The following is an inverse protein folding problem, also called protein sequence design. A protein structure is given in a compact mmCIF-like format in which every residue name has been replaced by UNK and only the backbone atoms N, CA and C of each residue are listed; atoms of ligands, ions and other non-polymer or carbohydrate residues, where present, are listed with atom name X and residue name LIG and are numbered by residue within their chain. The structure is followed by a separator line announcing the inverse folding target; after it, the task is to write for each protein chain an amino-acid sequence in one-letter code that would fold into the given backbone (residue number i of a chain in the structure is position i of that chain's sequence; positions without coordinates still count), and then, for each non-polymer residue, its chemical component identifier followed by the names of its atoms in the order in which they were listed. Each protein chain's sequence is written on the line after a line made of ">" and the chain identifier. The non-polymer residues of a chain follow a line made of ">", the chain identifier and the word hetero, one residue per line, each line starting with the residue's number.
data_IF_330068872267
#
_entry.id   IF_330068872267
#
_cell.length_a   1.000
_cell.length_b   1.000
_cell.length_c   1.000
_cell.angle_alpha   90.00
_cell.angle_beta   90.00
_cell.angle_gamma   90.00
#
_symmetry.space_group_name_H-M   'P 1'
#
loop_
_entity.id
_entity.type
_entity.pdbx_description
1 polymer ?
#
# COMPACT_ATOMS: atom_id res chain seq x y z
N UNK A 1 20.39 -17.11 -21.72
CA UNK A 1 19.14 -16.33 -22.72
C UNK A 1 18.76 -17.49 -23.37
N UNK A 2 17.74 -17.96 -22.86
CA UNK A 2 16.89 -19.50 -23.11
C UNK A 2 15.48 -19.07 -23.51
N UNK A 3 15.02 -19.33 -24.70
CA UNK A 3 13.55 -19.14 -25.28
C UNK A 3 12.63 -19.01 -24.44
N UNK A 4 12.68 -19.41 -22.90
CA UNK A 4 11.64 -19.22 -21.51
C UNK A 4 11.68 -17.87 -21.25
N UNK A 5 12.87 -17.10 -21.01
CA UNK A 5 12.83 -15.71 -20.51
C UNK A 5 12.17 -15.18 -21.50
N UNK A 6 12.24 -15.27 -23.23
CA UNK A 6 11.59 -14.35 -23.60
C UNK A 6 10.19 -14.78 -24.14
N UNK A 7 9.46 -15.71 -23.36
CA UNK A 7 7.54 -15.80 -23.14
C UNK A 7 7.37 -15.17 -21.82
N UNK A 8 7.56 -14.91 -20.86
CA UNK A 8 7.02 -14.03 -19.96
C UNK A 8 7.32 -12.36 -20.13
N UNK A 9 8.25 -12.42 -20.62
CA UNK A 9 8.84 -10.86 -20.79
C UNK A 9 8.07 -9.70 -21.15
N UNK A 10 7.08 -9.86 -22.75
CA UNK A 10 6.73 -8.44 -22.95
C UNK A 10 5.20 -7.97 -22.44
N UNK A 11 4.36 -9.12 -21.72
CA UNK A 11 3.31 -8.97 -21.16
C UNK A 11 3.19 -8.79 -19.14
N UNK A 12 4.57 -9.49 -18.89
CA UNK A 12 4.40 -9.06 -17.27
C UNK A 12 5.05 -7.99 -16.76
N UNK A 13 6.09 -7.30 -17.60
CA UNK A 13 6.88 -5.97 -17.39
C UNK A 13 5.80 -4.48 -17.82
N UNK A 14 4.80 -5.26 -18.58
CA UNK A 14 3.68 -3.77 -19.05
C UNK A 14 2.84 -3.34 -18.73
N UNK A 15 2.47 -3.79 -17.65
CA UNK A 15 1.41 -3.37 -16.68
C UNK A 15 1.75 -2.60 -15.77
N UNK A 16 1.70 -0.98 -16.63
CA UNK A 16 2.05 0.09 -15.66
C UNK A 16 0.94 -0.07 -14.35
N UNK A 17 -0.02 -0.55 -14.63
CA UNK A 17 -1.20 -0.65 -13.43
C UNK A 17 -0.84 -1.27 -12.24
N UNK A 18 -0.43 -2.21 -12.43
CA UNK A 18 -0.21 -3.80 -11.66
C UNK A 18 1.56 -4.32 -11.76
N UNK A 19 2.38 -3.35 -11.73
CA UNK A 19 3.89 -3.87 -12.16
C UNK A 19 4.33 -4.97 -11.33
N UNK A 20 4.76 -6.37 -11.94
CA UNK A 20 5.90 -6.98 -10.71
C UNK A 20 6.53 -6.77 -9.72
N UNK A 21 7.33 -5.69 -10.21
CA UNK A 21 8.47 -4.84 -9.52
C UNK A 21 8.44 -3.61 -10.07
N UNK A 22 7.88 -2.77 -8.85
CA UNK A 22 7.82 -1.14 -8.75
C UNK A 22 9.40 -0.48 -8.42
N UNK A 23 9.66 0.50 -9.31
CA UNK A 23 11.35 0.71 -9.39
C UNK A 23 11.41 1.70 -8.31
N UNK A 24 12.64 1.15 -7.14
CA UNK A 24 12.70 1.09 -5.56
C UNK A 24 13.01 3.39 -6.01
N UNK A 25 13.17 3.98 -4.57
CA UNK A 25 13.62 5.15 -4.37
C UNK A 25 15.07 5.44 -4.93
N UNK A 26 15.55 6.20 -5.63
CA UNK A 26 16.81 6.29 -6.31
C UNK A 26 17.61 7.10 -5.66
N UNK A 27 17.78 7.35 -4.61
CA UNK A 27 18.39 8.04 -3.12
C UNK A 27 18.55 6.44 -2.01
N UNK A 28 17.59 6.08 -2.03
CA UNK A 28 17.26 5.39 -1.01
C UNK A 28 16.66 3.81 -1.53
N UNK A 29 17.27 3.48 -2.28
CA UNK A 29 16.73 2.09 -2.53
C UNK A 29 16.47 0.73 -1.56
N UNK A 30 16.68 0.72 -0.93
CA UNK A 30 16.56 -0.15 0.53
C UNK A 30 15.09 -0.20 0.53
N UNK A 31 14.37 -1.61 0.54
CA UNK A 31 12.48 -1.30 0.47
C UNK A 31 12.49 -2.36 1.86
N UNK A 32 11.25 -2.13 2.53
CA UNK A 32 10.75 -3.90 3.98
C UNK A 32 9.57 -3.93 3.66
N UNK A 33 9.65 -5.30 3.96
CA UNK A 33 8.08 -5.63 4.16
C UNK A 33 7.79 -5.74 5.26
N UNK A 34 8.61 -5.49 6.36
CA UNK A 34 8.72 -5.91 7.66
C UNK A 34 8.16 -3.98 8.02
N UNK A 35 7.35 -4.03 9.24
CA UNK A 35 6.10 -2.78 10.01
C UNK A 35 4.57 -2.98 8.94
N UNK A 36 4.32 -3.43 8.25
CA UNK A 36 2.86 -3.30 7.34
C UNK A 36 2.00 -4.31 7.84
N UNK A 37 2.85 -5.47 9.09
CA UNK A 37 1.74 -6.14 9.61
C UNK A 37 0.55 -6.88 8.86
N UNK A 38 -0.01 -8.05 9.45
CA UNK A 38 -0.60 -9.37 8.33
C UNK A 38 -1.36 -8.62 7.33
N UNK A 39 -2.12 -7.17 7.54
CA UNK A 39 -3.51 -6.98 7.46
C UNK A 39 -2.51 -6.11 5.68
N UNK A 40 -1.98 -5.97 5.49
CA UNK A 40 -0.97 -5.22 4.03
C UNK A 40 0.67 -6.40 4.09
N UNK A 41 0.68 -7.16 4.77
CA UNK A 41 2.15 -7.65 4.52
C UNK A 41 1.61 -9.17 3.23
N UNK A 42 0.27 -9.24 2.80
CA UNK A 42 0.00 -10.50 2.03
C UNK A 42 0.33 -9.80 0.54
N UNK A 43 -0.10 -10.63 -0.42
CA UNK A 43 -0.22 -10.38 -1.45
C UNK A 43 -1.76 -9.38 -1.71
N UNK A 44 -1.40 -8.15 -2.03
CA UNK A 44 -2.29 -6.99 -2.51
C UNK A 44 -2.65 -7.03 -3.69
N UNK A 45 -3.96 -7.37 -4.26
CA UNK A 45 -4.44 -7.67 -5.43
C UNK A 45 -4.24 -6.16 -6.25
N UNK A 46 -5.02 -5.99 -7.37
CA UNK A 46 -4.70 -4.74 -8.55
C UNK A 46 -5.64 -3.39 -8.21
N UNK A 47 -6.44 -4.44 -7.51
CA UNK A 47 -7.44 -3.41 -6.51
C UNK A 47 -7.11 -2.70 -5.39
N UNK A 48 -6.82 -3.47 -4.58
CA UNK A 48 -5.93 -3.12 -2.93
C UNK A 48 -4.77 -2.77 -3.25
N UNK A 49 -4.01 -3.13 -4.29
CA UNK A 49 -2.50 -2.08 -4.50
C UNK A 49 -2.93 -0.47 -5.28
N UNK A 50 -4.12 -0.17 -6.26
CA UNK A 50 -4.20 1.13 -6.87
C UNK A 50 -5.66 2.24 -5.70
N UNK A 51 -5.80 1.25 -4.41
CA UNK A 51 -6.98 1.79 -3.66
C UNK A 51 -5.87 2.22 -3.00
N UNK A 52 -4.51 1.61 -2.38
CA UNK A 52 -3.54 2.01 -0.94
C UNK A 52 -2.39 2.50 -1.12
N UNK A 53 -1.93 2.22 -2.59
CA UNK A 53 -0.84 3.34 -3.11
C UNK A 53 -0.92 4.69 -2.82
N UNK A 54 -1.34 5.25 -2.74
CA UNK A 54 -1.27 6.62 -2.86
C UNK A 54 -1.72 7.34 -1.38
N UNK A 55 -3.11 6.92 -0.91
CA UNK A 55 -3.39 6.72 0.38
C UNK A 55 -2.09 6.57 1.66
N UNK A 56 -1.36 5.16 1.02
CA UNK A 56 -0.11 5.30 2.60
C UNK A 56 0.95 5.97 2.35
N UNK A 57 1.36 6.35 0.64
CA UNK A 57 2.49 7.51 0.53
C UNK A 57 2.14 8.90 1.77
N UNK A 58 0.75 9.25 1.07
CA UNK A 58 -0.25 10.50 1.75
C UNK A 58 0.57 10.39 3.28
N UNK A 59 -0.28 8.86 4.23
CA UNK A 59 0.41 8.72 5.29
C UNK A 59 1.39 8.77 5.75
N UNK A 60 2.47 8.31 5.14
CA UNK A 60 3.62 7.97 5.56
C UNK A 60 4.75 9.88 5.35
N UNK A 61 4.10 10.42 4.47
CA UNK A 61 3.99 11.39 4.30
C UNK A 61 4.07 12.83 5.48
N UNK A 62 2.74 12.65 5.51
CA UNK A 62 1.99 13.43 6.62
C UNK A 62 3.14 13.81 8.38
N UNK A 63 3.01 12.02 8.37
CA UNK A 63 3.80 11.56 9.33
C UNK A 63 4.92 12.37 9.73
N UNK A 64 5.83 12.01 8.62
CA UNK A 64 7.08 12.63 8.36
C UNK A 64 7.32 14.10 8.25
N UNK A 65 6.21 14.64 7.99
CA UNK A 65 6.10 16.21 7.67
C UNK A 65 6.01 16.62 9.12
N UNK A 66 4.79 16.35 9.87
CA UNK A 66 4.14 16.76 11.09
C UNK A 66 5.43 16.22 11.97
N UNK A 67 6.07 15.41 12.25
CA UNK A 67 7.43 15.20 13.08
C UNK A 67 8.57 16.42 12.83
N UNK A 68 8.49 17.16 12.08
CA UNK A 68 9.36 17.40 11.68
C UNK A 68 10.42 17.18 11.23
N UNK A 69 10.96 16.20 10.20
CA UNK A 69 11.99 15.48 9.94
C UNK A 69 12.44 16.01 8.50
N UNK A 70 13.74 16.15 8.46
CA UNK A 70 14.75 16.77 7.68
C UNK A 70 14.19 16.62 6.13
N UNK A 71 13.80 17.68 5.12
CA UNK A 71 13.29 17.56 3.86
C UNK A 71 14.22 16.45 2.99
N UNK A 72 15.32 17.18 3.22
CA UNK A 72 16.08 15.88 2.54
C UNK A 72 16.89 14.65 2.31
N UNK A 73 16.52 14.60 3.65
CA UNK A 73 16.50 12.75 4.11
C UNK A 73 14.92 11.93 3.74
N UNK A 74 14.10 12.74 2.95
CA UNK A 74 12.81 12.59 2.74
C UNK A 74 12.60 11.60 1.67
N UNK A 75 12.37 10.09 1.71
CA UNK A 75 11.96 9.56 0.51
C UNK A 75 11.21 10.00 -0.71
N UNK A 76 11.86 10.03 -1.71
CA UNK A 76 11.07 10.41 -2.84
C UNK A 76 9.90 9.87 -3.20
N UNK A 77 10.03 8.33 -3.09
CA UNK A 77 9.11 7.30 -3.00
C UNK A 77 8.65 6.47 -1.99
N UNK A 78 7.57 6.27 -1.14
CA UNK A 78 7.83 5.45 -0.01
C UNK A 78 7.13 3.82 -0.12
N UNK A 79 6.23 3.41 -1.13
CA UNK A 79 5.77 2.78 -1.47
C UNK A 79 5.70 1.75 -2.60
N UNK A 80 6.70 0.72 -2.39
CA UNK A 80 6.55 0.11 -3.95
C UNK A 80 5.67 -1.47 -4.05
N UNK A 81 6.04 -1.59 -5.51
CA UNK A 81 5.21 -3.08 -5.05
C UNK A 81 5.95 -4.37 -5.94
N UNK A 82 6.11 -5.37 -4.92
CA UNK A 82 7.44 -6.19 -5.48
C UNK A 82 6.80 -7.73 -5.71
N UNK A 83 6.42 -8.09 -6.11
CA UNK A 83 5.46 -9.53 -6.77
C UNK A 83 4.31 -10.01 -5.75
N UNK A 84 3.08 -8.78 -5.78
CA UNK A 84 2.20 -8.49 -5.82
C UNK A 84 2.14 -8.44 -3.99
N UNK A 85 3.08 -7.87 -3.21
CA UNK A 85 3.30 -7.34 -1.51
C UNK A 85 3.90 -5.67 -1.53
N UNK A 86 3.36 -5.52 -0.88
CA UNK A 86 3.24 -4.13 -0.34
C UNK A 86 5.21 -4.07 0.17
N UNK A 87 5.84 -3.05 -0.36
CA UNK A 87 7.09 -2.80 0.68
C UNK A 87 7.09 -1.48 0.81
N UNK A 88 7.71 -0.81 1.60
CA UNK A 88 7.99 0.19 1.83
C UNK A 88 9.81 1.20 1.83
N UNK A 89 9.61 2.07 1.43
CA UNK A 89 10.98 2.66 2.05
C UNK A 89 12.02 2.12 3.23
N UNK A 90 12.63 1.46 3.14
CA UNK A 90 13.23 1.26 5.03
C UNK A 90 14.45 2.22 5.79
N UNK A 91 14.46 3.01 4.50
CA UNK A 91 15.32 4.37 5.30
C UNK A 91 14.38 5.32 6.06
N UNK A 92 13.16 5.55 5.57
CA UNK A 92 12.29 6.19 5.62
C UNK A 92 11.26 5.73 7.11
N UNK A 93 11.61 4.42 6.81
CA UNK A 93 10.15 3.79 7.87
C UNK A 93 10.92 3.74 9.28
N UNK A 94 12.54 3.06 9.45
CA UNK A 94 13.14 3.28 10.40
C UNK A 94 13.38 4.36 11.13
N UNK A 95 13.65 5.75 10.29
CA UNK A 95 13.68 6.81 10.56
C UNK A 95 12.25 7.23 11.92
N UNK A 96 10.88 6.91 10.91
CA UNK A 96 9.52 7.71 11.57
C UNK A 96 9.85 6.35 12.85
N UNK A 97 10.13 5.33 13.13
CA UNK A 97 10.08 4.65 14.13
C UNK A 97 11.01 4.85 15.07
N UNK A 98 12.04 5.42 14.66
CA UNK A 98 12.97 5.93 15.78
C UNK A 98 12.57 7.32 16.59
N UNK A 99 12.13 7.95 15.43
CA UNK A 99 11.64 9.12 16.12
C UNK A 99 9.90 9.76 16.48
N UNK A 100 9.48 8.50 15.82
CA UNK A 100 8.06 8.46 16.61
C UNK A 100 7.79 7.33 17.66
N UNK A 101 8.42 6.00 17.52
CA UNK A 101 8.28 5.43 18.83
C UNK A 101 9.31 5.30 19.84
N UNK A 102 10.55 5.81 19.37
CA UNK A 102 11.76 6.45 20.20
C UNK A 102 12.17 4.67 20.32
N UNK A 103 12.21 4.25 19.16
CA UNK A 103 13.09 2.29 18.65
C UNK A 103 14.51 3.19 18.15
N UNK A 104 15.76 2.70 18.99
CA UNK A 104 17.27 2.49 18.13
C UNK A 104 16.70 2.36 16.53
N UNK A 105 17.24 3.27 16.01
CA UNK A 105 17.45 2.68 14.15
C UNK A 105 18.39 1.69 14.04
N UNK A 106 18.05 0.89 13.31
CA UNK A 106 18.96 0.56 12.63
C UNK A 106 20.54 1.29 11.87
N UNK A 107 21.56 1.18 11.82
CA UNK A 107 22.39 1.92 11.40
C UNK A 107 22.84 1.51 10.08
N UNK A 108 22.52 0.37 10.04
CA UNK A 108 23.12 -0.16 7.91
C UNK A 108 21.84 0.61 7.33
N UNK A 109 20.59 1.06 7.94
CA UNK A 109 19.84 1.67 7.15
C UNK A 109 19.40 3.15 7.30
N UNK A 110 19.69 3.78 8.51
CA UNK A 110 19.94 5.14 8.98
C UNK A 110 21.59 5.61 8.99
N UNK A 111 22.13 6.60 7.99
CA UNK A 111 23.58 7.17 8.65
C UNK A 111 23.75 7.23 9.83
N UNK A 112 24.89 6.92 10.29
CA UNK A 112 25.46 6.94 11.51
C UNK A 112 25.41 8.04 11.84
N UNK A 113 25.20 8.64 13.20
CA UNK A 113 25.55 9.89 13.76
C UNK A 113 26.64 10.46 13.72
N UNK A 114 26.44 11.57 12.73
CA UNK A 114 27.53 12.52 12.70
C UNK A 114 27.93 13.09 13.45
N UNK A 115 29.76 12.82 14.21
CA UNK A 115 30.01 13.57 15.93
C UNK A 115 30.28 15.24 15.28
N UNK A 116 30.60 15.62 16.25
CA UNK A 116 31.04 17.18 16.47
C UNK A 116 29.85 18.28 15.90
N UNK A 117 30.15 19.18 14.52
CA UNK A 117 29.47 20.26 14.56
C UNK A 117 28.97 20.00 13.09
N UNK A 118 28.65 18.42 12.57
CA UNK A 118 27.47 18.37 11.50
C UNK A 118 26.44 17.38 12.32
N UNK A 119 26.78 17.26 13.93
CA UNK A 119 25.37 16.47 14.63
C UNK A 119 24.32 17.71 14.98
N UNK A 120 24.99 18.80 14.72
CA UNK A 120 24.11 20.15 14.86
C UNK A 120 22.06 20.12 14.62
N UNK A 121 22.42 19.67 13.17
CA UNK A 121 21.16 19.41 12.26
C UNK A 121 20.22 18.57 12.71
N UNK A 122 20.73 17.35 13.69
CA UNK A 122 20.37 15.81 14.24
C UNK A 122 19.69 16.23 15.36
N UNK A 123 20.83 17.35 16.24
CA UNK A 123 20.12 17.83 17.38
C UNK A 123 19.31 17.89 17.15
N UNK A 124 18.98 19.59 16.38
CA UNK A 124 17.89 20.69 16.15
C UNK A 124 16.43 19.45 15.53
N UNK A 125 17.08 18.59 14.68
CA UNK A 125 15.55 17.38 14.43
C UNK A 125 15.35 16.77 15.60
N UNK A 126 15.90 16.18 16.40
CA UNK A 126 15.26 15.73 17.52
C UNK A 126 14.42 16.86 18.82
N UNK A 127 14.66 18.12 18.85
CA UNK A 127 14.02 18.96 19.82
C UNK A 127 13.20 19.16 18.69
N UNK A 128 12.53 19.26 17.23
CA UNK A 128 11.45 19.82 16.88
C UNK A 128 10.75 18.73 16.93
N UNK A 129 11.39 16.75 16.74
CA UNK A 129 10.75 15.79 17.03
C UNK A 129 9.67 15.83 18.32
N UNK A 130 10.92 16.27 19.52
CA UNK A 130 10.05 15.74 20.83
C UNK A 130 9.01 17.09 20.68
N UNK A 131 9.05 18.06 20.32
CA UNK A 131 8.25 19.15 20.92
C UNK A 131 6.80 19.16 19.93
N UNK A 132 7.17 18.17 18.32
CA UNK A 132 6.04 18.18 17.48
C UNK A 132 4.83 16.81 17.61
N UNK A 133 5.53 15.72 18.30
CA UNK A 133 5.60 14.42 18.86
C UNK A 133 3.71 14.57 19.36
N UNK A 134 3.64 15.59 20.27
CA UNK A 134 2.67 15.75 21.09
C UNK A 134 1.87 16.09 20.01
N UNK A 135 1.76 17.38 18.99
CA UNK A 135 0.80 17.37 18.13
C UNK A 135 0.69 16.40 17.11
N UNK A 136 1.50 15.81 16.38
CA UNK A 136 1.24 14.33 15.46
C UNK A 136 0.38 13.19 16.35
N UNK A 137 0.39 13.34 17.81
CA UNK A 137 -0.77 12.36 18.80
C UNK A 137 -1.98 13.15 18.48
N UNK A 138 -1.81 14.77 18.96
CA UNK A 138 -3.46 14.95 18.74
C UNK A 138 -3.76 14.58 17.28
N UNK A 139 -3.28 14.85 16.18
CA UNK A 139 -4.02 15.00 14.65
C UNK A 139 -4.31 13.42 14.44
N UNK A 140 -3.63 12.24 14.86
CA UNK A 140 -3.68 10.91 14.67
C UNK A 140 -4.72 10.76 14.95
N UNK A 141 -5.23 11.20 16.53
CA UNK A 141 -6.37 11.13 17.68
C UNK A 141 -7.55 11.65 16.94
N UNK A 142 -7.33 12.98 16.01
CA UNK A 142 -8.40 13.35 15.60
C UNK A 142 -8.79 12.54 14.13
N UNK A 143 -7.61 12.15 13.12
CA UNK A 143 -7.74 11.32 12.15
C UNK A 143 -8.50 9.81 12.45
N UNK A 144 -8.50 9.20 13.90
CA UNK A 144 -9.42 8.16 14.26
C UNK A 144 -10.79 8.70 14.30
N UNK A 145 -11.62 10.03 14.78
CA UNK A 145 -12.77 10.50 14.77
C UNK A 145 -13.38 10.40 13.13
N UNK A 146 -12.49 10.93 12.09
CA UNK A 146 -12.82 11.09 11.16
C UNK A 146 -12.70 10.01 10.35
N UNK A 147 -12.02 8.89 10.33
CA UNK A 147 -11.86 7.78 9.72
C UNK A 147 -13.02 6.72 10.53
N UNK A 148 -13.54 7.04 11.87
CA UNK A 148 -15.08 6.31 12.27
C UNK A 148 -15.98 7.15 11.56
N UNK A 149 -16.39 8.29 10.78
CA UNK A 149 -17.28 8.87 10.69
C UNK A 149 -17.28 8.29 9.00
N UNK A 150 -16.34 8.41 8.28
CA UNK A 150 -16.04 7.72 6.90
C UNK A 150 -17.11 6.33 7.15
N UNK A 151 -15.88 5.41 7.98
CA UNK A 151 -16.38 4.30 8.00
C UNK A 151 -18.01 3.81 8.01
N UNK A 152 -18.21 4.33 8.96
CA UNK A 152 -19.97 4.65 9.31
C UNK A 152 -20.99 4.89 8.53
N UNK A 153 -20.37 6.02 7.57
CA UNK A 153 -21.09 6.93 6.69
C UNK A 153 -21.18 5.62 5.32
N UNK A 154 -19.73 5.09 5.18
CA UNK A 154 -19.82 4.33 4.04
C UNK A 154 -20.35 2.87 4.52
N UNK A 155 -20.56 2.23 5.73
CA UNK A 155 -21.12 1.07 6.21
C UNK A 155 -22.57 1.14 6.01
N UNK A 156 -23.07 2.51 6.10
CA UNK A 156 -24.99 2.80 5.56
C UNK A 156 -25.40 2.45 4.60
N UNK A 157 -24.29 2.95 3.62
CA UNK A 157 -24.56 2.80 2.19
C UNK A 157 -24.99 1.12 2.02
N UNK A 158 -25.91 0.79 0.87
CA UNK A 158 -26.53 -0.60 0.64
C UNK A 158 -26.13 -0.51 -0.47
N UNK A 159 -25.05 -1.64 -0.93
CA UNK A 159 -24.60 -1.74 -2.77
C UNK A 159 -25.30 -1.77 -3.36
N UNK A 160 -26.45 -2.96 -2.97
CA UNK A 160 -27.28 -3.05 -4.04
C UNK A 160 -28.40 -2.05 -4.63
N UNK A 161 -28.55 -1.04 -3.90
CA UNK A 161 -28.99 0.40 -4.42
C UNK A 161 -28.40 1.00 -5.15
N UNK A 162 -26.90 1.58 -5.14
CA UNK A 162 -26.20 2.21 -5.53
C UNK A 162 -25.70 1.96 -6.95
N UNK A 163 -25.79 2.95 -7.70
CA UNK A 163 -25.47 3.13 -9.03
C UNK A 163 -24.08 2.48 -9.43
N UNK A 164 -23.87 1.33 -10.85
CA UNK A 164 -22.89 1.00 -10.65
C UNK A 164 -21.40 1.36 -11.17
N UNK A 165 -21.46 3.19 -11.43
CA UNK A 165 -20.39 3.51 -11.36
C UNK A 165 -20.25 4.18 -10.33
N UNK A 166 -20.65 4.63 -9.43
CA UNK A 166 -20.51 4.56 -7.47
C UNK A 166 -20.04 3.32 -7.11
N UNK A 167 -20.48 2.39 -7.72
CA UNK A 167 -19.70 1.24 -7.03
C UNK A 167 -18.41 0.54 -7.70
N UNK A 168 -18.00 1.25 -9.01
CA UNK A 168 -16.52 1.20 -9.17
C UNK A 168 -15.82 1.92 -8.39
N UNK A 169 -16.44 3.14 -8.18
CA UNK A 169 -15.58 3.99 -7.47
C UNK A 169 -15.12 3.37 -6.16
N UNK A 170 -16.40 2.33 -5.39
CA UNK A 170 -16.05 2.49 -4.07
C UNK A 170 -16.26 3.40 -3.22
N UNK A 171 -16.58 2.72 -1.73
CA UNK A 171 -17.28 3.38 -0.97
C UNK A 171 -16.73 4.31 -0.30
N UNK A 172 -15.01 4.32 -0.32
CA UNK A 172 -14.45 5.28 0.55
C UNK A 172 -13.12 5.69 -0.71
N UNK A 173 -12.78 7.14 -0.49
CA UNK A 173 -12.30 7.69 -0.98
C UNK A 173 -10.53 8.22 -0.34
N UNK A 174 -10.01 8.17 -1.67
CA UNK A 174 -8.46 8.67 -1.33
C UNK A 174 -8.10 9.28 -0.01
N UNK A 175 -8.76 10.37 0.50
CA UNK A 175 -8.66 11.29 1.81
C UNK A 175 -9.12 10.28 2.70
N UNK A 176 -10.52 9.59 3.12
CA UNK A 176 -10.90 8.65 3.83
C UNK A 176 -10.13 8.05 4.10
N UNK A 177 -9.48 6.91 3.09
CA UNK A 177 -8.70 5.71 3.28
C UNK A 177 -6.94 6.71 4.19
N UNK A 178 -6.64 7.68 3.76
CA UNK A 178 -5.43 8.24 4.01
C UNK A 178 -5.85 8.52 5.90
N UNK A 179 -7.38 8.91 6.09
CA UNK A 179 -7.37 9.04 7.80
C UNK A 179 -7.69 7.55 8.29
N UNK A 180 -7.93 6.46 7.59
CA UNK A 180 -7.89 5.50 8.15
C UNK A 180 -6.67 4.60 8.23
N UNK A 181 -5.89 4.86 7.41
CA UNK A 181 -4.29 4.60 7.41
C UNK A 181 -3.26 5.53 8.73
N UNK A 182 -3.67 7.05 9.06
CA UNK A 182 -2.87 7.75 9.76
C UNK A 182 -2.96 6.80 10.85
N UNK A 183 -4.17 6.74 11.76
CA UNK A 183 -4.18 5.84 13.40
C UNK A 183 -3.69 4.73 13.36
N UNK A 184 -3.47 3.65 11.92
CA UNK A 184 -3.12 2.29 11.99
C UNK A 184 -1.45 2.78 11.44
N UNK A 185 -1.18 3.49 10.72
CA UNK A 185 0.53 4.31 10.96
C UNK A 185 1.07 4.21 12.26
N UNK A 186 0.27 5.25 13.00
CA UNK A 186 0.78 5.64 14.41
C UNK A 186 0.52 4.63 15.61
N UNK A 187 0.07 3.46 15.58
CA UNK A 187 -0.37 2.13 15.95
C UNK A 187 1.26 1.33 16.15
N UNK A 188 1.70 1.49 14.30
CA UNK A 188 2.55 0.37 13.98
C UNK A 188 3.91 1.08 14.37
N UNK A 189 3.95 2.22 14.37
CA UNK A 189 5.10 3.05 14.88
C UNK A 189 5.89 2.98 16.09
N UNK A 190 4.75 3.23 17.05
CA UNK A 190 4.65 3.36 18.61
C UNK A 190 4.99 1.99 18.96
N UNK A 191 3.98 0.71 18.81
CA UNK A 191 4.16 -0.49 19.23
C UNK A 191 5.22 -1.59 18.71
N UNK A 192 6.14 -0.83 17.94
CA UNK A 192 7.24 -1.71 17.36
C UNK A 192 6.97 -3.02 16.24
N UNK A 193 5.93 -2.91 16.00
CA UNK A 193 5.02 -3.89 14.99
C UNK A 193 4.33 -4.94 15.55
N UNK A 194 3.74 -4.78 16.55
CA UNK A 194 2.22 -5.44 17.51
C UNK A 194 1.75 -6.54 16.04
N UNK A 195 1.24 -7.28 16.16
CA UNK A 195 0.55 -8.61 15.11
C UNK A 195 -0.75 -7.95 14.85
N UNK A 196 -1.51 -7.38 16.41
CA UNK A 196 -2.55 -7.38 16.35
C UNK A 196 -3.60 -6.43 15.40
N UNK A 197 -4.25 -7.00 14.62
CA UNK A 197 -4.76 -6.75 13.57
C UNK A 197 -6.06 -5.25 14.05
N UNK A 198 -5.87 -4.44 13.39
CA UNK A 198 -6.15 -2.68 12.93
C UNK A 198 -7.67 -3.19 12.93
N UNK A 199 -9.01 -2.61 13.81
CA UNK A 199 -10.22 -3.08 13.47
C UNK A 199 -11.26 -1.63 12.61
N UNK A 200 -9.97 -0.83 12.59
CA UNK A 200 -10.60 -0.07 11.51
C UNK A 200 -10.59 -0.31 10.08
N UNK A 201 -8.82 -0.61 9.73
CA UNK A 201 -8.00 -0.73 8.79
C UNK A 201 -9.01 -2.30 8.11
N UNK A 202 -9.16 -3.42 8.82
CA UNK A 202 -9.91 -4.53 8.48
C UNK A 202 -11.35 -3.84 8.05
N UNK A 203 -11.82 -3.12 8.42
CA UNK A 203 -13.18 -2.78 8.41
C UNK A 203 -13.50 -1.70 7.00
N UNK A 204 -12.61 -1.28 6.70
CA UNK A 204 -12.46 -0.62 5.14
C UNK A 204 -12.21 -1.28 4.05
N UNK A 205 -10.79 -2.21 4.62
CA UNK A 205 -10.97 -3.80 3.37
C UNK A 205 -12.37 -4.53 3.51
N UNK A 206 -12.86 -5.12 4.24
CA UNK A 206 -14.16 -5.65 4.38
C UNK A 206 -15.39 -4.63 3.51
N UNK A 207 -15.45 -3.10 4.13
CA UNK A 207 -16.31 -2.60 3.02
C UNK A 207 -16.04 -2.09 1.66
N UNK A 208 -14.85 -1.85 0.96
CA UNK A 208 -14.26 -2.88 -0.13
C UNK A 208 -14.78 -3.74 -0.91
N UNK A 209 -14.25 -4.79 -0.02
CA UNK A 209 -14.85 -6.25 -0.67
C UNK A 209 -16.27 -6.58 -0.76
N UNK A 210 -17.21 -6.35 -0.02
CA UNK A 210 -18.23 -6.07 -0.01
C UNK A 210 -18.93 -5.65 -2.01
N UNK A 211 -18.37 -3.99 -1.36
CA UNK A 211 -19.01 -2.88 -2.55
C UNK A 211 -18.51 -3.90 -3.87
N UNK A 212 -17.32 -4.19 -3.52
CA UNK A 212 -16.58 -4.76 -5.21
C UNK A 212 -16.85 -6.01 -5.65
N UNK A 213 -17.85 -6.76 -4.49
CA UNK A 213 -18.58 -8.20 -4.75
C UNK A 213 -19.73 -8.40 -5.71
N UNK A 214 -20.27 -6.73 -5.07
CA UNK A 214 -21.46 -6.22 -5.79
C UNK A 214 -21.12 -5.93 -7.14
N UNK A 215 -20.57 -5.18 -7.30
CA UNK A 215 -20.17 -4.60 -8.98
C UNK A 215 -19.53 -5.92 -9.70
N UNK A 216 -18.88 -6.38 -8.92
CA UNK A 216 -18.57 -8.25 -9.82
C UNK A 216 -19.90 -8.72 -10.40
N UNK A 217 -20.82 -8.90 -9.44
CA UNK A 217 -22.21 -9.60 -9.85
C UNK A 217 -22.77 -8.91 -10.88
N UNK A 218 -23.22 -7.28 -11.18
CA UNK A 218 -23.02 -7.07 -11.87
C UNK A 218 -22.74 -6.97 -12.90
N UNK A 219 -21.16 -6.79 -13.32
CA UNK A 219 -20.82 -7.13 -14.13
C UNK A 219 -20.15 -8.37 -14.77
N UNK A 220 -20.85 -9.47 -13.97
CA UNK A 220 -20.90 -10.69 -14.82
C UNK A 220 -22.23 -10.95 -15.13
N UNK A 221 -23.59 -10.05 -14.94
CA UNK A 221 -24.99 -10.18 -15.42
C UNK A 221 -24.62 -9.06 -16.71
N UNK A 222 -23.92 -8.82 -16.96
CA UNK A 222 -23.29 -7.70 -18.09
C UNK A 222 -22.55 -8.89 -19.07
N UNK A 223 -21.96 -9.63 -18.78
CA UNK A 223 -21.27 -10.92 -19.63
C UNK A 223 -19.42 -9.96 -19.76
N UNK A 224 -19.45 -8.94 -18.55
CA UNK A 224 -17.72 -8.63 -18.62
C UNK A 224 -16.97 -9.39 -17.83
N UNK A 225 -17.09 -9.91 -16.82
CA UNK A 225 -16.73 -10.92 -15.50
C UNK A 225 -17.08 -12.37 -15.45
N UNK A 226 -16.24 -13.25 -15.54
CA UNK A 226 -16.86 -14.99 -15.07
C UNK A 226 -16.97 -15.25 -13.75
N UNK A 227 -16.69 -14.30 -12.83
CA UNK A 227 -16.70 -14.34 -11.43
C UNK A 227 -16.53 -12.93 -10.75
N UNK A 228 -17.80 -12.78 -9.29
CA UNK A 228 -18.02 -11.80 -8.55
C UNK A 228 -16.05 -11.39 -7.83
N UNK A 229 -15.65 -12.12 -7.94
CA UNK A 229 -14.20 -12.18 -7.01
C UNK A 229 -13.19 -11.15 -7.94
N UNK A 230 -13.63 -11.97 -9.35
CA UNK A 230 -12.60 -11.17 -10.92
C UNK A 230 -12.60 -9.39 -10.68
N UNK A 231 -13.32 -8.92 -9.87
CA UNK A 231 -13.22 -7.36 -9.92
C UNK A 231 -12.13 -7.04 -9.08
N UNK A 232 -11.32 -8.17 -8.29
CA UNK A 232 -10.42 -7.69 -7.45
C UNK A 232 -9.00 -7.80 -8.05
N UNK A 233 -8.90 -7.99 -9.12
CA UNK A 233 -7.63 -8.18 -10.51
C UNK A 233 -8.04 -6.69 -11.34
N UNK A 234 -8.96 -6.05 -11.09
CA UNK A 234 -9.18 -4.77 -11.66
C UNK A 234 -9.06 -3.72 -11.15
N UNK A 235 -7.90 -2.39 -11.38
CA UNK A 235 -7.60 -1.41 -11.11
C UNK A 235 -9.00 -0.80 -10.72
N UNK A 236 -8.81 -0.08 -10.02
CA UNK A 236 -10.40 1.55 -9.53
C UNK A 236 -10.18 2.04 -10.42
N UNK A 237 -9.21 2.56 -11.38
CA UNK A 237 -9.84 2.90 -12.65
C UNK A 237 -10.10 1.88 -13.86
N UNK A 238 -9.96 1.09 -13.92
CA UNK A 238 -10.31 0.09 -14.74
C UNK A 238 -11.73 -0.56 -14.31
N UNK A 239 -11.80 -0.80 -13.12
CA UNK A 239 -13.37 -1.37 -12.56
C UNK A 239 -14.30 -0.12 -12.77
N UNK A 240 -13.93 1.18 -13.12
CA UNK A 240 -14.70 2.29 -14.07
C UNK A 240 -14.79 2.47 -15.47
N UNK A 241 -14.27 1.86 -15.80
CA UNK A 241 -13.47 1.77 -17.14
C UNK A 241 -14.57 0.48 -17.95
N UNK A 242 -14.73 -0.50 -17.39
CA UNK A 242 -15.42 -1.69 -17.26
C UNK A 242 -17.03 -1.92 -17.80
N UNK A 243 -17.83 -0.50 -16.37
CA UNK A 243 -18.85 0.05 -16.32
C UNK A 243 -19.02 0.10 -17.98
N UNK A 244 -18.42 0.81 -19.01
CA UNK A 244 -18.64 1.45 -19.93
C UNK A 244 -18.36 0.69 -20.61
N UNK A 245 -17.73 -0.78 -20.94
CA UNK A 245 -16.83 -1.62 -22.44
C UNK A 245 -17.52 -2.59 -21.52
N UNK A 246 -18.37 -3.64 -22.27
CA UNK A 246 -18.17 -5.07 -22.14
C UNK A 246 -17.50 -5.90 -23.44
N UNK A 247 -16.42 -5.44 -23.18
CA UNK A 247 -15.49 -6.30 -24.31
C UNK A 247 -14.46 -7.35 -23.45
N UNK A 248 -14.37 -8.43 -23.98
CA UNK A 248 -13.78 -9.88 -23.63
C UNK A 248 -11.90 -9.15 -23.04
N UNK A 249 -11.84 -7.97 -23.51
CA UNK A 249 -10.57 -7.28 -22.70
C UNK A 249 -10.66 -7.65 -21.09
N UNK A 250 -11.44 -7.39 -20.70
CA UNK A 250 -11.19 -7.23 -19.16
C UNK A 250 -11.47 -8.63 -18.87
N UNK A 251 -12.32 -9.14 -19.30
CA UNK A 251 -12.02 -11.13 -18.57
C UNK A 251 -10.53 -11.43 -18.91
N UNK A 252 -9.92 -11.61 -20.31
CA UNK A 252 -9.21 -11.49 -20.57
C UNK A 252 -7.59 -10.95 -19.79
N UNK A 253 -7.95 -9.64 -19.14
CA UNK A 253 -6.91 -8.87 -18.37
C UNK A 253 -6.89 -9.05 -16.64
N UNK A 254 -8.13 -9.57 -16.44
CA UNK A 254 -8.44 -10.35 -15.00
C UNK A 254 -7.50 -11.46 -15.26
N UNK A 255 -7.96 -12.95 -16.24
CA UNK A 255 -7.42 -13.96 -16.39
C UNK A 255 -5.60 -13.85 -16.31
N UNK A 256 -5.10 -13.24 -16.43
CA UNK A 256 -3.61 -12.89 -16.81
C UNK A 256 -3.20 -12.31 -16.02
N UNK A 257 -3.95 -11.28 -14.95
CA UNK A 257 -3.62 -10.99 -13.33
C UNK A 257 -3.56 -12.56 -12.68
N UNK A 258 -4.57 -12.64 -12.59
CA UNK A 258 -5.17 -13.93 -11.66
C UNK A 258 -4.19 -14.67 -11.71
N UNK A 259 -3.67 -15.56 -12.74
CA UNK A 259 -2.49 -16.14 -13.22
C UNK A 259 -1.00 -15.72 -12.47
N UNK A 260 -0.82 -14.92 -12.70
CA UNK A 260 0.25 -13.53 -12.18
C UNK A 260 0.24 -13.84 -10.48
N UNK A 261 -0.81 -13.32 -9.94
CA UNK A 261 -0.91 -13.53 -8.92
C UNK A 261 -0.93 -14.53 -8.09
N UNK A 262 -1.24 -16.07 -8.49
CA UNK A 262 -1.12 -16.90 -8.29
C UNK A 262 0.40 -17.33 -8.12
N UNK A 263 1.24 -17.50 -9.26
CA UNK A 263 2.50 -17.62 -9.01
C UNK A 263 3.62 -16.23 -7.79
N UNK A 264 2.60 -15.60 -7.37
CA UNK A 264 3.61 -15.19 -6.74
C UNK A 264 3.36 -15.01 -5.21
N UNK A 265 1.99 -16.29 -5.07
CA UNK A 265 1.37 -16.70 -3.74
C UNK A 265 2.51 -17.76 -2.49
N UNK A 266 3.68 -18.54 -3.79
CA UNK A 266 4.85 -19.43 -2.83
C UNK A 266 6.48 -18.80 -2.97
N UNK A 267 6.23 -17.37 -3.20
CA UNK A 267 7.77 -16.70 -3.19
C UNK A 267 8.00 -16.38 -2.05
N UNK A 268 8.95 -16.50 -1.56
CA UNK A 268 9.27 -16.39 -0.51
C UNK A 268 10.23 -14.82 -0.64
N UNK A 269 10.05 -13.93 -0.21
CA UNK A 269 10.57 -12.56 -0.42
C UNK A 269 11.80 -12.16 1.10
N UNK A 270 12.66 -12.00 0.72
CA UNK A 270 13.82 -11.42 2.09
C UNK A 270 12.73 -10.38 2.69
N UNK A 271 12.91 -9.83 4.11
CA UNK A 271 11.94 -8.71 4.62
C UNK A 271 12.75 -7.71 4.27
N UNK A 272 14.06 -7.66 3.84
CA UNK A 272 14.52 -6.18 3.36
C UNK A 272 15.10 -6.70 2.01
N UNK A 273 15.54 -5.61 1.05
CA UNK A 273 15.94 -5.80 0.02
C UNK A 273 16.73 -4.62 -0.90
N UNK A 274 17.36 -4.38 -2.08
CA UNK A 274 17.74 -3.51 -2.82
C UNK A 274 17.28 -3.81 -3.98
N UNK A 275 16.61 -2.86 -4.14
CA UNK A 275 16.21 -3.04 -5.85
C UNK A 275 15.37 -4.32 -5.84
N UNK A 276 15.31 -5.17 -6.91
CA UNK A 276 14.60 -6.40 -7.19
C UNK A 276 15.26 -7.53 -6.70
N UNK A 277 14.12 -8.24 -5.35
CA UNK A 277 14.52 -9.26 -4.65
C UNK A 277 14.72 -10.68 -5.75
N UNK A 278 15.76 -11.17 -5.49
CA UNK A 278 16.42 -12.63 -6.55
C UNK A 278 14.98 -13.53 -5.92
N UNK A 279 14.33 -14.01 -6.85
CA UNK A 279 13.69 -14.93 -6.76
C UNK A 279 13.68 -16.14 -7.62
N UNK A 280 13.22 -17.31 -7.36
CA UNK A 280 13.43 -18.12 -8.06
C UNK A 280 11.77 -18.49 -8.45
N UNK A 281 11.46 -18.34 -9.67
CA UNK A 281 10.38 -17.99 -10.33
C UNK A 281 10.34 -19.67 -10.56
N UNK A 282 9.60 -20.94 -9.88
CA UNK A 282 9.61 -22.13 -10.78
C UNK A 282 8.40 -22.24 -11.98
N UNK A 283 9.12 -22.80 -12.85
CA UNK A 283 8.98 -22.69 -14.33
C UNK A 283 7.38 -23.20 -14.32
N UNK A 284 6.79 -22.65 -14.22
CA UNK A 284 4.89 -23.01 -14.35
C UNK A 284 4.53 -22.68 -15.71
N UNK A 285 4.98 -24.29 -16.29
CA UNK A 285 4.73 -24.67 -17.44
C UNK A 285 3.36 -24.53 -18.14
#
# INVERSE_FOLDING_TARGET
>A
MTRAEAALEPEATSDSAYPTVSAPDPVYPCQTLSGLGPQLGGIATPAMWSRLEAPLERALDEVWGKLGLLRRARPERWVTLHYGRIAVNAHGWERLRAYFGGVEPDPALVEPRAGGLEGFPELWERLRVALRRRQLRKRIRRAEELAARALSRAAARNPSEMDVAELARGPLDDPSWTEILLPWLGRRLAEGGSERPDPRLRAGIALEQRHATELGRRLIARGVLKSPTDVAYLTVPERIQSVHDSSDYWANRVASRLRRVEAFVDLDLPDQFWGRPRVDLEKTG
#
